data_IF_346302700258
#
_entry.id   IF_346302700258
#
_cell.length_a   1.000
_cell.length_b   1.000
_cell.length_c   1.000
_cell.angle_alpha   90.00
_cell.angle_beta   90.00
_cell.angle_gamma   90.00
#
_symmetry.space_group_name_H-M   'P 1'
#
loop_
_entity.id
_entity.type
_entity.pdbx_description
1 polymer ?
#
# COMPACT_ATOMS: atom_id res chain seq x y z
N UNK A 1 -15.31 -5.32 -3.55
CA UNK A 1 -13.57 -5.31 -3.00
C UNK A 1 -13.19 -4.07 -4.56
N UNK A 2 -12.29 -3.56 -4.07
CA UNK A 2 -11.83 -2.48 -5.29
C UNK A 2 -10.42 -2.98 -5.04
N UNK A 3 -9.81 -2.64 -6.79
CA UNK A 3 -9.23 -3.14 -7.42
C UNK A 3 -8.02 -1.93 -7.92
N UNK A 4 -6.42 -1.84 -7.78
CA UNK A 4 -6.05 -0.53 -8.06
C UNK A 4 -4.54 -1.08 -8.68
N UNK A 5 -4.13 -0.34 -9.66
CA UNK A 5 -3.22 -1.22 -10.10
C UNK A 5 -2.30 0.13 -10.48
N UNK A 6 -0.90 0.29 -9.79
CA UNK A 6 0.05 1.64 -9.82
C UNK A 6 1.37 1.38 -10.88
N UNK A 7 1.75 2.22 -11.71
CA UNK A 7 2.85 2.04 -12.39
C UNK A 7 4.53 2.90 -11.70
N UNK A 8 4.14 3.45 -11.06
CA UNK A 8 5.36 4.07 -10.06
C UNK A 8 5.14 3.88 -8.15
N UNK A 9 6.36 4.06 -7.85
CA UNK A 9 5.99 4.11 -6.26
C UNK A 9 5.75 4.84 -5.60
N UNK A 10 5.63 6.57 -6.30
CA UNK A 10 4.99 7.57 -5.42
C UNK A 10 3.76 7.56 -5.45
N UNK A 11 2.84 7.68 -6.46
CA UNK A 11 1.61 6.76 -6.45
C UNK A 11 0.84 5.89 -5.56
N UNK A 12 1.86 4.83 -5.18
CA UNK A 12 1.48 3.73 -4.60
C UNK A 12 1.67 4.16 -2.71
N UNK A 13 2.48 4.95 -2.96
CA UNK A 13 3.10 5.62 -1.38
C UNK A 13 2.12 6.40 -1.21
N UNK A 14 1.72 7.53 -1.64
CA UNK A 14 0.47 8.11 -1.87
C UNK A 14 -0.75 7.74 -1.84
N UNK A 15 -1.13 6.92 -2.21
CA UNK A 15 -2.21 5.81 -2.05
C UNK A 15 -2.39 4.97 -0.75
N UNK A 16 -1.42 4.43 -0.24
CA UNK A 16 -1.36 4.06 0.88
C UNK A 16 -1.04 5.00 2.15
N UNK A 17 -1.04 6.20 1.80
CA UNK A 17 -0.68 7.37 3.35
C UNK A 17 -2.24 8.06 3.06
N UNK A 18 -3.05 7.69 1.75
CA UNK A 18 -3.80 8.61 2.06
C UNK A 18 -5.05 8.12 2.53
N UNK A 19 -5.19 6.40 2.11
CA UNK A 19 -5.95 5.44 2.87
C UNK A 19 -5.68 5.02 4.07
N UNK A 20 -4.84 5.73 4.70
CA UNK A 20 -3.96 5.33 5.88
C UNK A 20 -3.11 3.89 6.71
N UNK A 21 -2.80 3.56 5.25
CA UNK A 21 -1.85 2.12 4.80
C UNK A 21 -0.39 2.39 5.39
N UNK A 22 -0.35 3.45 5.80
CA UNK A 22 1.16 3.96 5.48
C UNK A 22 2.41 2.68 6.48
N UNK A 23 1.82 2.18 7.24
CA UNK A 23 2.41 0.74 7.90
C UNK A 23 2.89 0.16 6.78
N UNK A 24 2.36 -0.06 5.69
CA UNK A 24 3.16 -1.09 4.57
C UNK A 24 4.12 -0.30 3.57
N UNK A 25 4.59 0.71 3.60
CA UNK A 25 5.49 1.89 3.17
C UNK A 25 6.73 1.20 3.69
N UNK A 26 7.19 1.36 4.98
CA UNK A 26 8.40 0.09 5.45
C UNK A 26 8.73 -1.15 4.13
N UNK A 27 7.88 -2.06 4.33
CA UNK A 27 7.60 -3.19 3.80
C UNK A 27 7.68 -2.82 1.77
N UNK A 28 6.94 -1.98 1.30
CA UNK A 28 6.76 -2.31 -0.19
C UNK A 28 8.33 -1.01 -0.50
N UNK A 29 9.54 -0.35 0.34
CA UNK A 29 10.80 -0.49 0.21
C UNK A 29 11.44 -1.09 0.38
N UNK A 30 11.74 -1.93 1.13
CA UNK A 30 12.03 -3.51 1.54
C UNK A 30 12.42 -4.10 0.09
N UNK A 31 10.74 -4.69 -0.15
CA UNK A 31 10.45 -5.39 -0.91
C UNK A 31 11.02 -4.72 -2.39
N UNK A 32 11.20 -3.32 -2.72
CA UNK A 32 11.57 -3.05 -3.93
C UNK A 32 13.24 -2.52 -4.08
N UNK A 33 13.35 -2.22 -3.20
CA UNK A 33 15.23 -2.50 -2.73
C UNK A 33 15.66 -4.00 -3.35
N UNK A 34 14.85 -4.93 -3.20
CA UNK A 34 15.24 -6.48 -3.56
C UNK A 34 14.84 -6.84 -5.03
N UNK A 35 13.93 -6.00 -5.99
CA UNK A 35 13.71 -6.08 -7.48
C UNK A 35 14.93 -5.42 -8.38
N UNK A 36 15.53 -6.97 -8.69
CA UNK A 36 16.50 -6.73 -9.25
C UNK A 36 16.50 -6.32 -10.92
N UNK A 37 14.95 -6.03 -11.35
CA UNK A 37 14.48 -6.68 -12.42
C UNK A 37 13.67 -5.29 -13.26
N UNK A 38 13.10 -5.07 -14.44
CA UNK A 38 11.89 -4.47 -14.87
C UNK A 38 10.66 -4.24 -14.30
N UNK A 39 10.19 -3.35 -13.12
CA UNK A 39 8.72 -2.61 -12.64
C UNK A 39 7.52 -2.77 -13.83
N UNK A 40 7.07 -4.36 -13.61
CA UNK A 40 5.72 -4.10 -14.12
C UNK A 40 4.27 -2.96 -14.06
N UNK A 41 4.11 -3.56 -12.76
CA UNK A 41 3.33 -2.36 -11.93
C UNK A 41 3.46 -2.97 -10.18
N UNK A 42 2.62 -2.16 -9.56
CA UNK A 42 2.47 -2.36 -8.16
C UNK A 42 0.71 -2.50 -8.17
N UNK A 43 0.17 -3.53 -7.08
CA UNK A 43 -1.53 -3.96 -6.93
C UNK A 43 -1.61 -4.02 -5.87
N UNK A 44 -2.90 -3.18 -5.60
CA UNK A 44 -3.47 -3.45 -3.82
C UNK A 44 -4.94 -3.60 -4.29
N UNK A 45 -5.49 -3.73 -3.48
CA UNK A 45 -6.81 -4.86 -3.28
C UNK A 45 -7.18 -4.75 -1.74
N UNK A 46 -8.41 -3.84 -1.81
CA UNK A 46 -9.39 -3.24 -0.61
C UNK A 46 -10.89 -3.45 -0.48
N UNK A 47 -11.01 -4.63 0.84
CA UNK A 47 -11.87 -4.17 1.07
C UNK A 47 -13.69 -3.64 0.62
N UNK A 48 -14.38 -4.03 0.65
CA UNK A 48 -15.53 -2.92 1.24
C UNK A 48 -15.38 -2.13 2.54
N UNK A 49 -14.97 -2.58 3.25
CA UNK A 49 -14.56 -1.62 4.82
C UNK A 49 -13.76 -1.09 4.72
N UNK A 50 -13.26 -0.81 3.49
CA UNK A 50 -11.73 0.33 3.44
C UNK A 50 -10.24 -0.51 4.16
N UNK A 51 -10.57 -2.05 3.99
CA UNK A 51 -9.25 -2.61 4.68
C UNK A 51 -8.63 -2.99 3.38
N UNK A 52 -7.15 -2.75 3.42
CA UNK A 52 -6.26 -3.47 3.11
C UNK A 52 -6.31 -5.19 3.02
N UNK A 53 -6.90 -5.51 1.94
CA UNK A 53 -6.67 -7.44 1.71
C UNK A 53 -5.78 -7.95 0.99
N UNK A 54 -4.97 -7.30 0.10
CA UNK A 54 -3.65 -7.93 -0.70
C UNK A 54 -2.83 -6.86 -1.13
N UNK A 55 -1.39 -6.78 -1.17
CA UNK A 55 -0.96 -6.13 -1.49
C UNK A 55 0.35 -6.66 -2.01
N UNK A 56 0.95 -6.55 -3.62
CA UNK A 56 2.11 -6.90 -4.48
C UNK A 56 2.73 -6.02 -5.26
N UNK A 57 4.07 -6.53 -6.04
CA UNK A 57 4.80 -5.93 -6.01
C UNK A 57 4.39 -7.13 -8.05
N UNK A 58 4.29 -6.37 -9.02
CA UNK A 58 4.94 -7.37 -10.19
C UNK A 58 6.17 -7.04 -11.09
N UNK A 59 7.36 -7.50 -10.93
CA UNK A 59 8.31 -7.38 -11.79
C UNK A 59 8.21 -8.30 -13.17
N UNK A 60 9.09 -7.91 -14.11
CA UNK A 60 9.31 -8.95 -15.06
C UNK A 60 11.35 -8.93 -15.40
N UNK A 61 11.49 -10.37 -15.08
CA UNK A 61 12.83 -10.91 -15.68
C UNK A 61 13.01 -11.60 -16.60
N UNK A 62 13.52 -11.33 -18.11
CA UNK A 62 13.28 -11.78 -19.25
C UNK A 62 12.16 -12.15 -19.85
N UNK A 63 11.40 -12.90 -19.83
CA UNK A 63 10.12 -13.23 -20.27
C UNK A 63 8.82 -13.82 -19.44
N UNK A 64 9.67 -13.75 -18.03
CA UNK A 64 8.40 -13.74 -17.09
C UNK A 64 7.99 -12.98 -15.51
N UNK A 65 7.21 -13.11 -14.84
CA UNK A 65 6.42 -12.33 -14.81
C UNK A 65 6.40 -12.99 -13.35
N UNK A 66 7.29 -12.05 -12.18
CA UNK A 66 7.49 -12.35 -10.50
C UNK A 66 6.44 -11.55 -9.84
N UNK A 67 5.84 -12.15 -9.14
CA UNK A 67 4.83 -11.58 -7.93
C UNK A 67 5.48 -11.83 -6.63
N UNK A 68 5.91 -10.56 -6.02
CA UNK A 68 5.96 -10.40 -4.59
C UNK A 68 5.22 -9.78 -3.49
N UNK A 69 4.48 -10.57 -3.05
CA UNK A 69 3.33 -10.25 -2.16
C UNK A 69 4.31 -9.18 -0.64
N UNK A 70 4.03 -8.13 -0.35
CA UNK A 70 4.03 -6.86 0.49
C UNK A 70 2.97 -6.99 1.64
N UNK A 71 2.22 -7.24 1.55
CA UNK A 71 1.06 -7.75 2.21
C UNK A 71 1.07 -8.76 3.08
N UNK A 72 1.29 -8.77 4.31
CA UNK A 72 1.04 -9.92 5.48
C UNK A 72 0.66 -9.75 6.96
N UNK A 73 -0.54 -9.45 6.97
CA UNK A 73 -1.51 -9.87 7.69
C UNK A 73 -0.83 -10.09 9.36
N UNK A 74 0.22 -11.06 9.43
CA UNK A 74 0.67 -11.57 10.69
C UNK A 74 1.27 -10.48 11.26
N UNK A 75 2.39 -9.56 10.14
CA UNK A 75 3.48 -8.37 11.00
C UNK A 75 2.82 -7.50 10.68
N UNK A 76 1.45 -6.95 10.54
CA UNK A 76 0.51 -5.61 10.73
C UNK A 76 0.79 -5.18 12.18
N UNK A 77 0.84 -6.08 13.16
CA UNK A 77 0.99 -5.42 14.16
C UNK A 77 2.76 -5.12 15.31
N UNK A 78 3.21 -5.39 14.06
CA UNK A 78 4.50 -5.15 14.36
C UNK A 78 5.10 -3.57 14.06
N UNK A 79 4.26 -3.13 12.98
CA UNK A 79 4.06 -1.69 12.39
C UNK A 79 3.19 -1.06 12.92
N UNK A 80 2.20 -1.25 13.72
CA UNK A 80 1.10 -1.29 14.30
C UNK A 80 1.25 0.46 15.27
N UNK A 81 2.01 0.15 16.68
CA UNK A 81 2.73 1.00 17.46
C UNK A 81 3.04 2.16 17.03
N UNK A 82 3.35 2.32 15.85
CA UNK A 82 4.17 3.69 15.27
C UNK A 82 3.22 4.87 13.93
N UNK A 83 2.52 3.49 13.59
CA UNK A 83 1.18 3.71 12.88
C UNK A 83 -0.32 4.31 13.18
N UNK A 84 -0.70 3.97 14.61
CA UNK A 84 -1.79 4.05 15.24
C UNK A 84 -2.29 4.92 15.87
N UNK A 85 -2.05 6.93 15.76
CA UNK A 85 -2.82 7.79 16.91
C UNK A 85 -3.67 7.73 16.29
N UNK A 86 -4.93 7.18 16.76
CA UNK A 86 -6.86 6.75 16.48
C UNK A 86 -6.93 8.23 16.12
N UNK A 87 -6.63 9.26 17.30
CA UNK A 87 -6.73 10.25 17.04
C UNK A 87 -6.81 11.47 16.09
N UNK A 88 -5.60 11.27 15.83
CA UNK A 88 -5.33 11.53 14.19
C UNK A 88 -5.91 10.90 13.04
N UNK A 89 -6.24 10.30 12.93
CA UNK A 89 -6.60 9.51 11.79
C UNK A 89 -8.32 9.89 11.79
N UNK A 90 -8.99 10.17 12.57
CA UNK A 90 -10.26 10.79 12.54
C UNK A 90 -10.26 11.92 12.56
N UNK A 91 -9.64 12.72 12.92
CA UNK A 91 -9.27 14.14 12.29
C UNK A 91 -9.05 14.14 10.84
N UNK A 92 -7.84 13.19 10.28
CA UNK A 92 -7.75 13.48 8.58
C UNK A 92 -8.72 13.14 7.37
N UNK A 93 -9.71 11.97 8.13
CA UNK A 93 -10.70 11.55 7.44
C UNK A 93 -11.95 12.68 7.33
N UNK A 94 -12.10 13.27 8.66
CA UNK A 94 -12.94 14.29 8.71
C UNK A 94 -12.45 15.54 7.33
N UNK A 95 -11.26 15.94 7.44
CA UNK A 95 -10.77 17.03 7.11
C UNK A 95 -10.33 16.64 4.82
N UNK A 96 -10.52 15.77 5.11
CA UNK A 96 -10.43 15.12 3.17
C UNK A 96 -11.93 15.15 3.15
N UNK A 97 -12.88 14.79 3.78
CA UNK A 97 -14.16 14.73 3.17
C UNK A 97 -14.52 16.64 3.38
N UNK A 98 -14.13 17.10 3.90
CA UNK A 98 -14.33 18.55 3.81
C UNK A 98 -13.88 19.67 2.35
N UNK A 99 -12.61 19.27 2.14
CA UNK A 99 -12.02 19.19 1.20
C UNK A 99 -12.37 18.75 -0.30
N UNK A 100 -13.05 17.70 0.24
CA UNK A 100 -13.77 17.06 -1.39
C UNK A 100 -12.49 16.36 -2.06
N UNK A 101 -11.27 15.96 -1.23
CA UNK A 101 -10.07 15.06 -1.50
C UNK A 101 -10.22 13.42 -1.81
N UNK A 102 -11.48 12.93 -1.67
CA UNK A 102 -12.51 11.51 -2.00
C UNK A 102 -13.27 11.36 -2.80
#
# INVERSE_FOLDING_TARGET
>A
MKQYTFKNRDDVVEFLDNHNFKYYIPRLREYMSNIKDELKYYYIEVSNSEEVENCYIVSISGEREFKENFFDINKVDEFKDTAYNIEYRDSKYKEGIEHDYF
#
